data_IF_959784042791
#
_entry.id   IF_959784042791
#
_cell.length_a   1.000
_cell.length_b   1.000
_cell.length_c   1.000
_cell.angle_alpha   90.00
_cell.angle_beta   90.00
_cell.angle_gamma   90.00
#
_symmetry.space_group_name_H-M   'P 1'
#
loop_
_entity.id
_entity.type
_entity.pdbx_description
1 polymer ?
#
# COMPACT_ATOMS: atom_id res chain seq x y z
N UNK A 1 0.57 11.22 13.36
CA UNK A 1 0.82 9.36 13.53
C UNK A 1 1.17 9.38 15.49
N UNK A 2 0.70 10.31 16.22
CA UNK A 2 0.90 9.91 17.68
C UNK A 2 0.27 8.76 17.97
N UNK A 3 -1.36 8.66 17.13
CA UNK A 3 -2.15 7.47 17.32
C UNK A 3 -1.21 6.29 16.57
N UNK A 4 -0.60 6.37 16.17
CA UNK A 4 -0.01 4.79 15.29
C UNK A 4 -0.55 3.66 16.30
N UNK A 5 -1.49 2.56 15.13
CA UNK A 5 -1.43 1.11 16.20
C UNK A 5 -0.28 0.37 15.96
N UNK A 6 0.65 0.76 15.65
CA UNK A 6 2.48 -0.06 15.98
C UNK A 6 3.11 0.62 17.09
N UNK A 7 2.62 1.35 17.79
CA UNK A 7 3.20 2.06 18.88
C UNK A 7 2.97 0.92 19.96
N UNK A 8 3.99 0.36 21.11
CA UNK A 8 3.98 -0.46 21.56
C UNK A 8 5.11 -1.39 21.86
N UNK A 9 4.94 -2.67 22.64
CA UNK A 9 5.77 -3.69 23.38
C UNK A 9 6.99 -3.86 21.66
N UNK A 10 6.04 -4.75 20.72
CA UNK A 10 6.19 -4.88 18.99
C UNK A 10 7.16 -3.88 18.45
N UNK A 11 6.75 -2.59 18.55
CA UNK A 11 7.27 -1.55 17.85
C UNK A 11 9.14 -1.98 17.39
N UNK A 12 9.53 -2.34 18.06
CA UNK A 12 11.32 -2.99 17.82
C UNK A 12 11.64 -4.09 16.89
N UNK A 13 10.05 -5.02 16.48
CA UNK A 13 10.48 -6.45 15.49
C UNK A 13 9.48 -5.74 14.61
N UNK A 14 9.24 -4.59 14.08
CA UNK A 14 8.35 -4.81 12.58
C UNK A 14 9.26 -4.68 11.75
N UNK A 15 8.92 -5.17 10.41
CA UNK A 15 9.83 -5.04 9.61
C UNK A 15 10.25 -3.82 8.97
N UNK A 16 9.35 -2.23 9.10
CA UNK A 16 9.42 -1.39 9.35
C UNK A 16 10.05 -0.64 10.34
N UNK A 17 10.70 -1.35 11.16
CA UNK A 17 11.34 -0.76 12.88
C UNK A 17 13.12 -1.74 12.80
N UNK A 18 12.42 -3.08 13.02
CA UNK A 18 13.17 -4.12 13.38
C UNK A 18 14.70 -3.92 13.20
N UNK A 19 14.39 -4.10 11.46
CA UNK A 19 16.04 -4.25 10.68
C UNK A 19 17.00 -3.52 10.48
N UNK A 20 16.48 -2.06 10.70
CA UNK A 20 17.35 -1.08 10.72
C UNK A 20 18.32 -0.77 12.18
N UNK A 21 19.44 -1.38 11.53
CA UNK A 21 20.98 -0.96 12.41
C UNK A 21 21.88 -0.05 11.70
N UNK A 22 21.87 0.88 10.73
CA UNK A 22 22.89 1.48 10.24
C UNK A 22 23.22 2.86 10.95
N UNK A 23 21.82 3.08 12.66
CA UNK A 23 21.96 4.46 13.08
C UNK A 23 22.84 4.43 14.13
N UNK A 24 22.57 5.60 14.83
CA UNK A 24 23.37 5.43 16.08
C UNK A 24 22.92 4.71 16.94
N UNK A 25 21.01 4.14 17.04
CA UNK A 25 20.37 3.24 18.32
C UNK A 25 20.62 2.12 17.46
N UNK A 26 20.55 1.56 18.57
CA UNK A 26 20.48 -0.15 18.45
C UNK A 26 19.42 -0.70 17.69
N UNK A 27 18.08 -0.05 17.26
CA UNK A 27 16.86 -0.78 16.41
C UNK A 27 16.17 0.59 16.06
N UNK A 28 15.87 0.58 15.14
CA UNK A 28 15.08 1.70 14.23
C UNK A 28 13.68 1.55 15.07
N UNK A 29 13.14 0.87 16.09
CA UNK A 29 12.36 1.77 16.95
C UNK A 29 12.14 2.68 17.43
N UNK A 30 14.03 3.14 18.05
CA UNK A 30 13.92 4.38 18.91
C UNK A 30 13.57 5.69 17.84
N UNK A 31 13.65 5.65 16.66
CA UNK A 31 13.60 6.36 15.37
C UNK A 31 11.91 7.04 15.35
N UNK A 32 11.27 5.67 15.34
CA UNK A 32 9.48 5.79 14.85
C UNK A 32 9.13 6.46 15.05
N UNK A 33 8.13 7.59 14.63
CA UNK A 33 7.86 8.90 14.84
C UNK A 33 8.27 9.76 15.77
N UNK A 34 9.70 9.70 16.17
CA UNK A 34 10.33 11.10 16.93
C UNK A 34 10.52 12.15 16.08
N UNK A 35 10.59 12.26 14.36
CA UNK A 35 11.03 13.38 13.72
C UNK A 35 10.28 14.17 12.86
N UNK A 36 9.98 15.25 13.40
CA UNK A 36 8.69 15.88 12.14
C UNK A 36 9.55 15.82 11.03
N UNK A 37 9.28 15.09 10.36
CA UNK A 37 10.14 15.20 9.03
C UNK A 37 9.51 16.13 7.67
N UNK A 38 8.55 15.76 7.64
CA UNK A 38 6.98 16.59 7.27
C UNK A 38 6.10 16.93 7.90
N UNK A 39 5.93 18.42 7.73
CA UNK A 39 5.28 19.65 8.50
C UNK A 39 3.90 19.60 7.63
N UNK A 40 2.43 18.87 8.42
CA UNK A 40 1.21 19.23 8.35
C UNK A 40 0.15 19.68 8.99
N UNK A 41 -0.40 20.97 8.62
CA UNK A 41 -1.61 21.47 9.29
C UNK A 41 -2.29 20.54 9.23
N UNK A 42 -3.20 20.62 10.41
CA UNK A 42 -4.48 19.63 10.85
C UNK A 42 -5.42 19.22 9.72
N UNK A 43 -5.46 19.97 9.27
CA UNK A 43 -6.41 19.24 8.31
C UNK A 43 -5.84 18.78 6.96
N UNK A 44 -4.62 18.45 6.61
CA UNK A 44 -3.95 17.47 5.77
C UNK A 44 -3.41 16.48 6.67
N UNK A 45 -3.04 16.20 7.65
CA UNK A 45 -2.79 15.30 8.86
C UNK A 45 -4.12 14.38 9.01
N UNK A 46 -5.35 15.23 9.05
CA UNK A 46 -6.96 14.26 9.18
C UNK A 46 -6.76 13.96 7.50
N UNK A 47 -6.62 14.68 6.73
CA UNK A 47 -7.21 14.03 5.00
C UNK A 47 -5.84 12.68 5.38
N UNK A 48 -4.83 12.77 5.07
CA UNK A 48 -3.92 11.79 5.00
C UNK A 48 -4.22 10.36 5.69
N UNK A 49 -4.78 10.89 6.91
CA UNK A 49 -5.16 9.84 8.25
C UNK A 49 -6.23 8.71 7.94
N UNK A 50 -7.28 9.68 7.25
CA UNK A 50 -8.43 9.21 6.45
C UNK A 50 -8.08 8.51 5.36
N UNK A 51 -6.90 8.41 4.27
CA UNK A 51 -6.88 8.03 3.49
C UNK A 51 -5.56 6.64 3.45
N UNK A 52 -5.36 6.87 4.46
CA UNK A 52 -3.77 5.92 5.13
C UNK A 52 -5.27 4.56 5.52
N UNK A 53 -5.57 4.92 6.79
CA UNK A 53 -6.64 4.16 7.23
C UNK A 53 -7.54 3.15 5.98
N UNK A 54 -7.81 3.87 4.51
CA UNK A 54 -8.73 3.30 3.56
C UNK A 54 -8.70 3.12 2.68
N UNK A 55 -6.86 2.66 2.86
CA UNK A 55 -5.75 2.22 1.49
C UNK A 55 -4.66 0.68 1.87
N UNK A 56 -4.92 0.14 1.02
CA UNK A 56 -4.71 -1.13 1.30
C UNK A 56 -3.06 -1.52 0.26
N UNK A 57 -2.47 -2.42 0.98
CA UNK A 57 -1.24 -3.41 -0.16
C UNK A 57 -1.50 -4.43 -0.39
N UNK A 58 -1.42 -5.19 -1.40
CA UNK A 58 -2.22 -6.87 -1.55
C UNK A 58 -0.80 -8.10 -1.37
N UNK A 59 -0.29 -7.22 -0.66
CA UNK A 59 1.08 -8.01 0.45
C UNK A 59 -0.04 -8.96 1.72
N UNK A 60 -0.85 -7.81 2.54
CA UNK A 60 -1.30 -8.00 4.04
C UNK A 60 -2.68 -8.01 4.00
N UNK A 61 -3.49 -7.68 5.66
CA UNK A 61 -5.00 -7.22 5.33
C UNK A 61 -4.93 -6.17 5.69
N UNK A 62 -3.33 -5.40 6.65
CA UNK A 62 -3.30 -3.89 7.37
C UNK A 62 -3.28 -2.88 6.05
N UNK A 63 -4.15 -2.13 6.90
CA UNK A 63 -4.07 -0.75 6.32
C UNK A 63 -2.95 0.22 5.88
N UNK A 64 -2.46 1.16 5.21
CA UNK A 64 -1.37 2.20 5.08
C UNK A 64 -1.08 2.65 6.68
N UNK A 65 -2.28 2.73 7.37
CA UNK A 65 -2.15 3.82 8.39
C UNK A 65 -1.17 2.44 9.37
N UNK A 66 -0.79 1.04 9.50
CA UNK A 66 -0.76 0.52 10.40
C UNK A 66 0.77 0.36 10.36
N UNK A 67 1.67 0.80 9.30
CA UNK A 67 3.08 0.93 9.12
C UNK A 67 3.81 -0.02 9.64
N UNK A 68 3.41 -1.44 10.07
CA UNK A 68 4.37 -2.71 10.46
C UNK A 68 5.23 -3.06 9.25
N UNK A 69 5.25 -2.89 8.06
CA UNK A 69 6.16 -2.91 6.87
C UNK A 69 6.79 -1.73 6.27
N UNK A 70 7.67 -1.91 5.17
CA UNK A 70 8.57 -0.61 4.41
C UNK A 70 7.68 -0.25 3.64
N UNK A 71 6.72 -1.08 3.35
CA UNK A 71 5.82 -0.27 2.01
C UNK A 71 4.82 0.22 2.53
N UNK A 72 4.19 -0.11 3.89
CA UNK A 72 3.38 1.07 5.14
C UNK A 72 3.58 2.27 4.65
N UNK A 73 4.63 2.29 5.58
CA UNK A 73 5.17 3.44 5.86
C UNK A 73 6.27 4.67 4.83
N UNK A 74 6.06 3.99 3.41
CA UNK A 74 6.71 4.90 2.31
C UNK A 74 5.23 5.01 1.74
N UNK A 75 4.13 4.54 1.68
CA UNK A 75 2.60 5.27 1.27
C UNK A 75 2.47 6.33 2.20
N UNK A 76 2.54 5.85 3.15
CA UNK A 76 1.89 7.10 4.43
C UNK A 76 2.70 8.12 4.18
N UNK A 77 4.73 8.05 3.87
CA UNK A 77 5.01 9.11 3.70
C UNK A 77 4.90 10.04 2.45
N UNK A 78 4.83 8.75 1.58
CA UNK A 78 4.07 9.61 0.24
C UNK A 78 2.61 10.09 0.59
N UNK A 79 1.94 9.54 1.13
CA UNK A 79 0.79 10.56 1.37
C UNK A 79 0.76 11.80 1.75
N UNK A 80 1.90 12.34 3.53
CA UNK A 80 2.29 13.05 3.76
C UNK A 80 2.86 14.07 3.02
N UNK A 81 3.47 13.75 2.24
CA UNK A 81 4.54 14.47 1.24
C UNK A 81 3.25 15.18 -0.02
N UNK A 82 2.82 14.94 -0.32
CA UNK A 82 1.87 14.82 -1.67
C UNK A 82 1.00 16.50 -0.74
N UNK A 83 -0.25 16.11 0.88
CA UNK A 83 -0.58 16.64 1.00
C UNK A 83 -0.16 17.86 1.78
N UNK A 84 1.80 17.63 2.01
CA UNK A 84 2.47 19.03 2.28
C UNK A 84 2.47 19.88 1.15
N UNK A 85 2.67 19.07 0.06
CA UNK A 85 2.76 19.74 -1.15
C UNK A 85 1.34 20.39 -2.08
N UNK A 86 -0.11 20.14 -1.60
CA UNK A 86 -1.29 20.73 -1.71
C UNK A 86 -2.26 20.07 -1.86
N UNK A 87 -1.47 18.42 -2.83
CA UNK A 87 -2.35 17.80 -3.23
C UNK A 87 -3.95 17.29 -2.36
N UNK A 88 -5.12 17.29 -3.35
CA UNK A 88 -6.47 16.69 -2.87
C UNK A 88 -6.78 15.66 -2.49
N UNK A 89 -7.59 15.23 -1.90
CA UNK A 89 -7.71 13.69 -1.86
C UNK A 89 -8.17 13.24 -3.31
N UNK A 90 -8.52 13.07 -4.36
CA UNK A 90 -8.71 12.27 -5.13
C UNK A 90 -7.32 12.51 -6.03
N UNK A 91 -6.20 13.50 -5.81
CA UNK A 91 -4.83 13.43 -6.23
C UNK A 91 -3.76 12.74 -5.24
N UNK A 92 -4.26 12.47 -3.92
CA UNK A 92 -3.54 12.02 -2.96
C UNK A 92 -3.69 10.12 -3.49
N UNK A 93 -4.93 9.88 -3.88
CA UNK A 93 -5.02 8.65 -4.18
C UNK A 93 -5.16 7.93 -5.30
N UNK A 94 -4.87 9.02 -6.14
CA UNK A 94 -4.27 8.69 -7.40
C UNK A 94 -2.75 8.09 -7.27
N UNK A 95 -1.94 8.75 -6.70
CA UNK A 95 -0.58 8.52 -6.42
C UNK A 95 -0.54 7.06 -5.83
N UNK A 96 -1.32 6.86 -4.63
CA UNK A 96 -1.13 5.78 -4.20
C UNK A 96 -1.23 4.76 -4.54
N UNK A 97 -2.08 5.14 -6.08
CA UNK A 97 -2.37 4.06 -6.65
C UNK A 97 -1.17 3.88 -7.83
N UNK A 98 -0.58 4.39 -8.26
CA UNK A 98 0.30 4.67 -9.06
C UNK A 98 2.00 3.84 -8.59
N UNK A 99 1.92 4.05 -6.91
CA UNK A 99 3.27 3.40 -6.16
C UNK A 99 2.87 2.26 -5.89
N UNK A 100 1.49 1.99 -5.43
CA UNK A 100 0.98 0.06 -5.40
C UNK A 100 1.76 -0.47 -6.40
N UNK A 101 0.74 0.59 -7.43
CA UNK A 101 1.35 -0.59 -8.97
C UNK A 101 2.63 -0.47 -9.44
N UNK A 102 3.15 0.10 -8.99
CA UNK A 102 4.83 0.44 -9.24
C UNK A 102 5.21 -0.86 -8.39
N UNK A 103 5.27 -0.75 -7.22
CA UNK A 103 5.72 -2.08 -5.93
C UNK A 103 5.12 -3.33 -6.34
N UNK A 104 4.03 -3.33 -6.80
CA UNK A 104 3.46 -4.94 -6.62
C UNK A 104 2.96 -4.88 -8.06
N UNK A 105 3.46 -4.67 -9.03
CA UNK A 105 2.80 -4.72 -10.62
C UNK A 105 2.10 -6.22 -10.95
N UNK A 106 2.79 -7.79 -10.56
CA UNK A 106 1.90 -8.51 -10.93
C UNK A 106 0.29 -8.76 -10.22
N UNK A 107 0.09 -8.29 -9.09
CA UNK A 107 -1.09 -7.89 -8.47
C UNK A 107 -1.63 -6.29 -9.28
N UNK A 108 -1.48 -5.79 -9.42
CA UNK A 108 -2.16 -4.60 -10.38
C UNK A 108 -2.45 -4.66 -11.83
N UNK A 109 -1.44 -5.98 -12.12
CA UNK A 109 -1.48 -6.14 -13.90
C UNK A 109 -2.83 -6.81 -13.69
N UNK A 110 -2.72 -8.31 -12.44
CA UNK A 110 -4.33 -8.75 -12.72
C UNK A 110 -5.33 -7.97 -12.10
N UNK A 111 -5.57 -7.24 -10.96
CA UNK A 111 -6.56 -6.44 -11.01
C UNK A 111 -6.57 -5.14 -12.20
N UNK A 112 -6.21 -5.04 -13.17
CA UNK A 112 -6.07 -4.38 -13.92
C UNK A 112 -6.98 -5.64 -14.91
N UNK A 113 -6.74 -6.52 -15.16
CA UNK A 113 -7.03 -7.29 -16.43
C UNK A 113 -8.56 -7.95 -15.76
N UNK A 114 -8.50 -7.69 -14.56
CA UNK A 114 -10.12 -8.44 -13.76
C UNK A 114 -11.26 -6.82 -14.16
N UNK A 115 -10.76 -6.14 -13.78
CA UNK A 115 -11.69 -4.88 -14.28
C UNK A 115 -12.25 -4.82 -15.52
N UNK A 116 -10.80 -5.24 -16.62
CA UNK A 116 -11.51 -4.90 -17.61
C UNK A 116 -12.05 -6.27 -18.17
N UNK A 117 -11.95 -7.60 -18.30
CA UNK A 117 -12.44 -8.80 -18.20
C UNK A 117 -13.84 -9.21 -17.49
N UNK A 118 -13.64 -8.98 -16.29
CA UNK A 118 -14.78 -9.75 -15.20
C UNK A 118 -16.08 -8.46 -15.14
N UNK A 119 -15.48 -6.73 -15.09
CA UNK A 119 -16.32 -5.78 -14.45
C UNK A 119 -16.65 -4.96 -16.07
N UNK A 120 -15.50 -5.34 -17.34
CA UNK A 120 -16.03 -4.33 -18.68
C UNK A 120 -15.46 -3.20 -18.17
N UNK A 121 -14.50 -2.38 -17.39
CA UNK A 121 -13.88 -1.02 -17.15
C UNK A 121 -12.26 -0.97 -17.56
N UNK A 122 -12.06 0.17 -17.96
CA UNK A 122 -10.88 -0.16 -18.86
C UNK A 122 -9.94 0.84 -17.31
N UNK A 123 -8.75 0.43 -16.89
CA UNK A 123 -7.32 0.51 -16.39
C UNK A 123 -8.00 1.76 -15.55
N UNK A 124 -7.36 3.10 -16.83
CA UNK A 124 -7.92 4.42 -16.25
C UNK A 124 -9.10 4.95 -16.19
N UNK A 125 -9.65 3.93 -15.80
CA UNK A 125 -11.70 4.65 -15.56
C UNK A 125 -11.78 3.94 -14.34
N UNK A 126 -11.06 3.00 -13.92
CA UNK A 126 -10.99 2.68 -12.41
C UNK A 126 -10.64 3.41 -11.04
N UNK A 127 -12.22 3.69 -10.22
CA UNK A 127 -11.62 4.84 -9.03
C UNK A 127 -10.37 3.81 -8.35
N UNK A 128 -9.22 5.10 -8.28
CA UNK A 128 -8.40 4.62 -7.39
C UNK A 128 -8.30 3.96 -6.18
N UNK A 129 -9.81 4.63 -5.11
CA UNK A 129 -10.42 4.92 -4.14
C UNK A 129 -11.12 3.04 -3.91
N UNK A 130 -11.63 2.28 -4.76
CA UNK A 130 -12.24 1.19 -5.08
C UNK A 130 -10.49 0.61 -5.27
N UNK A 131 -9.95 0.58 -6.07
CA UNK A 131 -8.93 -0.18 -5.94
C UNK A 131 -8.12 -0.60 -5.13
N UNK A 132 -7.62 0.60 -4.48
CA UNK A 132 -6.97 0.70 -3.24
C UNK A 132 -7.39 0.03 -2.23
N UNK A 133 -9.15 -0.16 -2.21
CA UNK A 133 -9.72 -0.61 -0.99
C UNK A 133 -9.39 -1.95 -0.45
N UNK A 134 -10.19 -2.51 0.23
CA UNK A 134 -10.03 -4.01 0.80
C UNK A 134 -10.09 -4.73 0.20
N UNK A 135 -11.08 -4.98 -0.67
CA UNK A 135 -11.74 -5.76 -1.64
C UNK A 135 -10.43 -6.16 -3.25
N UNK A 136 -10.00 -5.10 -3.19
CA UNK A 136 -8.68 -5.12 -3.89
C UNK A 136 -7.36 -4.94 -3.77
N UNK A 137 -6.97 -4.37 -3.07
CA UNK A 137 -5.71 -4.32 -2.37
C UNK A 137 -5.67 -5.12 -1.01
N UNK A 138 -6.31 -5.37 -0.54
CA UNK A 138 -5.80 -6.66 0.98
C UNK A 138 -5.41 -7.86 0.25
N UNK A 139 -4.46 -8.62 0.95
CA UNK A 139 -3.88 -9.91 0.14
C UNK A 139 -4.99 -10.88 0.37
N UNK A 140 -6.19 -10.96 1.32
CA UNK A 140 -7.26 -11.82 1.28
C UNK A 140 -7.91 -11.18 -0.33
N UNK A 141 -8.49 -10.17 0.02
CA UNK A 141 -9.12 -9.15 -0.73
C UNK A 141 -8.81 -9.53 -2.29
N UNK A 142 -7.83 -9.30 -2.19
CA UNK A 142 -7.20 -9.73 -3.99
C UNK A 142 -7.35 -10.92 -3.94
N UNK A 143 -6.28 -12.00 -3.27
CA UNK A 143 -6.85 -13.16 -3.44
C UNK A 143 -8.59 -13.84 -4.14
N UNK A 144 -9.19 -13.16 -2.93
CA UNK A 144 -10.74 -13.62 -3.01
C UNK A 144 -10.79 -13.60 -4.41
N UNK A 145 -11.29 -11.78 -4.67
CA UNK A 145 -12.33 -11.32 -5.57
C UNK A 145 -11.49 -10.86 -6.81
N UNK A 146 -10.24 -10.64 -7.22
CA UNK A 146 -9.19 -10.65 -7.92
C UNK A 146 -8.60 -12.00 -8.89
N UNK A 147 -7.72 -12.25 -7.78
CA UNK A 147 -6.96 -13.94 -8.57
C UNK A 147 -7.86 -14.86 -8.60
N UNK A 148 -9.15 -15.29 -7.77
CA UNK A 148 -9.91 -16.49 -7.94
C UNK A 148 -11.08 -15.97 -9.32
N UNK A 149 -11.87 -14.73 -9.87
CA UNK A 149 -12.54 -14.77 -10.59
C UNK A 149 -11.41 -14.69 -12.18
N UNK A 150 -10.19 -14.35 -11.83
CA UNK A 150 -9.58 -14.57 -13.31
C UNK A 150 -8.86 -15.79 -13.40
N UNK A 151 -8.76 -16.39 -12.46
CA UNK A 151 -8.32 -17.95 -12.81
C UNK A 151 -9.29 -18.48 -13.34
N UNK A 152 -10.82 -18.56 -13.30
CA UNK A 152 -11.93 -19.20 -13.73
C UNK A 152 -11.68 -18.93 -15.86
N UNK A 153 -11.05 -17.90 -15.85
CA UNK A 153 -10.85 -17.77 -17.58
C UNK A 153 -9.78 -18.43 -18.19
N UNK A 154 -10.20 -19.46 -18.70
CA UNK A 154 -9.03 -20.38 -19.24
C UNK A 154 -8.53 -19.07 -20.46
N UNK A 155 -7.00 -19.72 -20.44
CA UNK A 155 -6.01 -18.70 -21.24
C UNK A 155 -5.77 -17.18 -21.12
N UNK A 156 -6.33 -16.47 -20.19
CA UNK A 156 -5.80 -15.11 -19.82
C UNK A 156 -4.79 -14.64 -19.13
N UNK A 157 -4.45 -15.65 -18.24
CA UNK A 157 -2.80 -15.47 -18.15
C UNK A 157 -1.94 -16.55 -18.03
N UNK A 158 -0.89 -16.07 -19.17
CA UNK A 158 0.18 -16.85 -19.56
C UNK A 158 0.69 -17.82 -18.58
N UNK A 159 0.35 -19.79 -18.77
CA UNK A 159 0.93 -20.64 -17.94
C UNK A 159 2.38 -20.24 -17.59
N UNK A 160 2.87 -19.77 -16.52
CA UNK A 160 3.76 -19.95 -16.19
C UNK A 160 4.88 -21.25 -16.51
N UNK A 161 5.58 -21.50 -17.28
CA UNK A 161 6.27 -22.39 -17.61
C UNK A 161 8.25 -22.31 -16.77
N UNK A 162 7.73 -22.79 -16.08
CA UNK A 162 9.34 -22.53 -14.90
C UNK A 162 9.25 -21.33 -14.02
N UNK A 163 9.68 -21.68 -12.89
CA UNK A 163 9.87 -20.33 -12.10
C UNK A 163 11.48 -20.11 -12.61
N UNK A 164 11.76 -18.71 -13.21
CA UNK A 164 12.79 -18.08 -13.38
C UNK A 164 12.56 -17.27 -11.80
N UNK A 165 13.49 -18.30 -10.84
CA UNK A 165 13.69 -17.64 -9.36
C UNK A 165 15.10 -16.39 -9.57
N UNK A 166 14.39 -15.38 -10.06
CA UNK A 166 15.51 -14.13 -9.28
C UNK A 166 15.08 -13.85 -7.63
N UNK A 167 16.21 -15.20 -7.63
CA UNK A 167 16.85 -14.67 -5.99
C UNK A 167 17.99 -14.20 -5.72
N UNK A 168 17.57 -13.07 -5.45
CA UNK A 168 19.02 -12.72 -4.80
C UNK A 168 18.89 -12.49 -3.22
#
# INVERSE_FOLDING_TARGET
>A
NKDSPVNGKSLFNFASTGGWNIGKEKNGGAYFNKFRIVKLRPGQEALVTQIAKNTYRPCCNNSTFFQDCNHGSALLGLLQLGASQGLIEDELYKEALAFNSFWFPHNYIQTALYFKVVKNIEWDRVDPKLALGVDYSTGSGWSKNVQTEIAKIPNIIPKTRGGAVCGV
#
